data_IF_875001903419
#
_entry.id   IF_875001903419
#
_cell.length_a   1.000
_cell.length_b   1.000
_cell.length_c   1.000
_cell.angle_alpha   90.00
_cell.angle_beta   90.00
_cell.angle_gamma   90.00
#
_symmetry.space_group_name_H-M   'P 1'
#
loop_
_entity.id
_entity.type
_entity.pdbx_description
1 polymer ?
#
# COMPACT_ATOMS: atom_id res chain seq x y z
N UNK A 1 -15.45 -2.10 5.71
CA UNK A 1 -14.76 -2.84 4.85
C UNK A 1 -15.39 -3.64 4.02
N UNK A 2 -15.47 -3.82 2.69
CA UNK A 2 -16.16 -4.23 1.54
C UNK A 2 -15.05 -5.35 0.64
N UNK A 3 -15.76 -6.74 0.81
CA UNK A 3 -15.34 -7.62 -0.17
C UNK A 3 -16.05 -7.91 -1.07
N UNK A 4 -15.89 -7.84 -2.41
CA UNK A 4 -16.11 -7.85 -4.15
C UNK A 4 -16.04 -9.14 -4.32
N UNK A 5 -16.38 -10.21 -4.81
CA UNK A 5 -16.39 -11.33 -5.36
C UNK A 5 -16.92 -11.13 -6.78
N UNK A 6 -16.13 -11.84 -7.71
CA UNK A 6 -16.59 -12.22 -9.18
C UNK A 6 -16.37 -13.59 -9.58
N UNK A 7 -17.37 -14.20 -10.22
CA UNK A 7 -17.42 -15.45 -10.57
C UNK A 7 -16.27 -15.59 -11.40
N UNK A 8 -15.57 -16.80 -10.92
CA UNK A 8 -14.06 -17.11 -12.52
C UNK A 8 -13.96 -17.46 -13.55
N UNK A 9 -15.55 -18.04 -13.90
CA UNK A 9 -16.30 -18.37 -15.01
C UNK A 9 -17.29 -16.47 -15.92
N UNK A 10 -17.39 -15.84 -14.95
CA UNK A 10 -17.76 -14.58 -14.94
C UNK A 10 -17.85 -13.88 -16.77
N UNK A 11 -16.65 -14.06 -17.27
CA UNK A 11 -16.75 -13.96 -18.86
C UNK A 11 -17.80 -15.24 -19.73
N UNK A 12 -18.19 -16.61 -18.65
CA UNK A 12 -18.64 -17.71 -19.65
C UNK A 12 -20.07 -17.79 -19.35
N UNK A 13 -20.40 -16.41 -18.21
CA UNK A 13 -21.86 -16.35 -17.68
C UNK A 13 -22.28 -17.55 -16.75
N UNK A 14 -21.10 -17.12 -15.51
CA UNK A 14 -20.71 -18.01 -14.33
C UNK A 14 -21.09 -17.37 -13.57
N UNK A 15 -22.07 -17.75 -12.27
CA UNK A 15 -22.84 -17.19 -11.07
C UNK A 15 -23.12 -18.09 -10.30
N UNK A 16 -22.95 -17.37 -8.92
CA UNK A 16 -22.93 -17.60 -7.47
C UNK A 16 -24.54 -17.75 -7.13
N UNK A 17 -24.58 -19.06 -6.68
CA UNK A 17 -25.65 -18.73 -5.87
C UNK A 17 -25.70 -18.81 -3.91
N UNK A 18 -26.70 -18.37 -3.52
CA UNK A 18 -26.51 -18.28 -2.22
C UNK A 18 -25.44 -19.57 -1.75
N UNK A 19 -25.94 -20.49 -1.91
CA UNK A 19 -25.23 -21.64 -1.27
C UNK A 19 -23.74 -21.53 -1.18
N UNK A 20 -23.45 -21.66 -2.57
CA UNK A 20 -21.91 -20.98 -3.08
C UNK A 20 -21.31 -19.88 -2.35
N UNK A 21 -21.95 -18.35 -2.35
CA UNK A 21 -21.45 -17.36 -1.61
C UNK A 21 -21.06 -17.68 -0.43
N UNK A 22 -22.17 -18.48 0.64
CA UNK A 22 -22.05 -18.72 2.21
C UNK A 22 -20.45 -19.96 2.57
N UNK A 23 -20.90 -20.55 1.43
CA UNK A 23 -19.51 -21.59 1.36
C UNK A 23 -18.13 -21.03 1.21
N UNK A 24 -17.99 -20.21 0.06
CA UNK A 24 -16.62 -19.93 0.05
C UNK A 24 -16.30 -18.82 0.95
N UNK A 25 -17.36 -18.32 2.13
CA UNK A 25 -17.30 -17.27 3.10
C UNK A 25 -17.10 -17.67 4.55
N UNK A 26 -17.50 -19.30 4.69
CA UNK A 26 -17.84 -20.25 5.71
C UNK A 26 -16.51 -19.85 6.17
N UNK A 27 -16.65 -19.18 7.83
CA UNK A 27 -15.65 -19.12 8.45
C UNK A 27 -14.64 -17.90 8.70
N UNK A 28 -14.87 -17.15 7.22
CA UNK A 28 -14.33 -15.74 7.48
C UNK A 28 -14.90 -14.73 8.26
N UNK A 29 -13.79 -14.66 9.04
CA UNK A 29 -13.87 -13.34 10.04
C UNK A 29 -13.02 -12.56 10.46
N UNK A 30 -13.07 -10.95 10.61
CA UNK A 30 -12.56 -10.20 11.40
C UNK A 30 -12.19 -10.35 12.91
N UNK A 31 -10.78 -10.22 13.07
CA UNK A 31 -10.26 -10.69 14.46
C UNK A 31 -9.12 -9.67 14.66
N UNK A 32 -8.73 -9.66 15.90
CA UNK A 32 -7.52 -8.95 16.80
C UNK A 32 -6.52 -9.96 17.40
N UNK A 33 -5.54 -9.68 17.13
CA UNK A 33 -4.45 -10.29 17.89
C UNK A 33 -4.14 -9.80 18.89
N UNK A 34 -3.97 -9.96 20.47
CA UNK A 34 -3.38 -9.10 21.44
C UNK A 34 -1.63 -9.13 21.42
N UNK A 35 -1.10 -8.06 21.29
CA UNK A 35 0.56 -8.17 21.42
C UNK A 35 1.16 -9.08 22.56
N UNK A 36 2.26 -9.96 22.29
CA UNK A 36 2.76 -10.58 23.44
C UNK A 36 2.15 -11.33 23.99
N UNK A 37 1.03 -11.84 23.47
CA UNK A 37 0.63 -13.44 23.79
C UNK A 37 0.72 -14.11 22.75
N UNK A 38 0.68 -15.58 23.01
CA UNK A 38 0.56 -16.69 22.10
C UNK A 38 -0.13 -16.50 20.96
N UNK A 39 -0.98 -15.46 20.65
CA UNK A 39 -1.07 -15.25 19.37
C UNK A 39 -3.06 -15.43 19.70
N UNK A 40 -3.24 -14.86 21.21
CA UNK A 40 -4.46 -15.15 21.44
C UNK A 40 -5.61 -14.24 20.39
N UNK A 41 -5.97 -14.89 19.46
CA UNK A 41 -7.18 -14.21 19.04
C UNK A 41 -8.24 -14.36 19.46
N UNK A 42 -8.48 -12.64 19.28
CA UNK A 42 -10.00 -12.22 19.80
C UNK A 42 -10.62 -12.42 18.65
N UNK A 43 -12.28 -12.73 18.02
CA UNK A 43 -13.04 -12.61 16.82
C UNK A 43 -13.87 -11.09 17.82
N UNK A 44 -13.30 -10.48 16.52
CA UNK A 44 -13.95 -8.91 16.04
C UNK A 44 -15.66 -8.64 15.66
N UNK A 45 -15.23 -9.75 14.28
CA UNK A 45 -16.85 -9.65 13.60
C UNK A 45 -16.77 -11.34 12.74
N UNK A 46 -17.98 -12.10 12.39
CA UNK A 46 -17.59 -12.85 11.73
C UNK A 46 -18.19 -12.40 10.15
N UNK A 47 -17.69 -12.18 9.41
CA UNK A 47 -17.72 -11.91 7.72
C UNK A 47 -18.90 -13.11 7.20
N UNK A 48 -20.59 -12.91 7.39
CA UNK A 48 -21.38 -13.62 6.48
C UNK A 48 -22.36 -12.42 5.81
N UNK A 49 -22.18 -13.40 4.57
CA UNK A 49 -22.92 -12.36 2.95
C UNK A 49 -24.41 -12.30 3.76
N UNK A 50 -25.35 -11.48 3.01
CA UNK A 50 -26.83 -11.57 3.56
C UNK A 50 -27.22 -12.44 2.26
N UNK A 51 -28.49 -12.88 2.70
CA UNK A 51 -29.11 -13.68 1.53
C UNK A 51 -29.30 -13.37 0.49
N UNK A 52 -29.03 -14.11 -0.52
CA UNK A 52 -29.16 -13.17 -2.48
C UNK A 52 -30.65 -14.50 -2.90
N UNK A 53 -31.51 -13.41 -3.45
CA UNK A 53 -32.60 -14.20 -3.59
C UNK A 53 -32.64 -14.58 -5.28
N UNK A 54 -31.42 -13.98 -6.01
CA UNK A 54 -31.08 -14.39 -7.70
C UNK A 54 -29.52 -14.77 -7.58
N UNK A 55 -29.34 -15.14 -8.27
CA UNK A 55 -27.85 -15.76 -9.14
C UNK A 55 -26.85 -14.71 -9.23
N UNK A 56 -26.01 -14.14 -9.25
CA UNK A 56 -25.31 -12.87 -9.11
C UNK A 56 -24.14 -13.42 -9.84
N UNK A 57 -23.60 -12.58 -11.02
CA UNK A 57 -21.98 -13.02 -11.49
C UNK A 57 -20.75 -12.08 -10.58
N UNK A 58 -21.33 -11.06 -10.30
CA UNK A 58 -20.68 -10.43 -8.99
C UNK A 58 -21.32 -10.02 -7.75
N UNK A 59 -20.90 -9.96 -6.82
CA UNK A 59 -21.38 -9.72 -5.87
C UNK A 59 -20.06 -8.77 -4.42
N UNK A 60 -20.86 -7.89 -4.17
CA UNK A 60 -20.24 -6.66 -3.05
C UNK A 60 -21.23 -6.77 -1.91
N UNK A 61 -20.49 -6.56 -0.56
CA UNK A 61 -20.93 -6.37 0.31
C UNK A 61 -20.23 -6.03 1.49
N UNK A 62 -20.52 -4.92 2.34
CA UNK A 62 -19.72 -4.05 3.22
C UNK A 62 -20.33 -4.44 4.63
N UNK A 63 -19.32 -4.64 5.76
CA UNK A 63 -19.50 -4.38 6.84
C UNK A 63 -18.62 -3.17 7.37
N UNK A 64 -19.66 -3.00 8.90
CA UNK A 64 -18.72 -2.28 9.62
C UNK A 64 -18.54 -2.39 10.49
N UNK A 65 -17.47 -2.42 11.68
CA UNK A 65 -16.99 -3.09 12.67
C UNK A 65 -16.09 -2.17 13.40
N UNK A 66 -16.39 -2.04 14.63
CA UNK A 66 -15.36 -1.29 15.85
C UNK A 66 -14.20 -2.34 16.49
N UNK A 67 -12.86 -1.53 15.95
CA UNK A 67 -12.00 -1.98 16.44
C UNK A 67 -10.83 -1.17 17.62
N UNK A 68 -10.62 -1.79 19.08
CA UNK A 68 -9.85 -0.89 19.63
C UNK A 68 -8.53 -1.79 19.56
N UNK A 69 -8.03 -1.04 18.33
CA UNK A 69 -6.68 -1.74 18.45
C UNK A 69 -5.53 -0.40 19.05
N UNK A 70 -4.75 -0.69 19.55
CA UNK A 70 -3.69 -0.44 20.66
C UNK A 70 -3.14 0.68 20.18
N UNK A 71 -3.38 1.37 19.13
CA UNK A 71 -2.52 2.42 18.04
C UNK A 71 -3.15 3.06 17.34
N UNK A 72 -3.17 4.81 17.40
CA UNK A 72 -3.92 5.24 16.33
C UNK A 72 -2.75 5.99 14.82
N UNK A 73 -2.95 5.75 14.18
CA UNK A 73 -2.11 5.87 12.83
C UNK A 73 -2.75 7.53 12.30
N UNK A 74 -2.46 8.27 13.41
CA UNK A 74 -2.88 10.36 12.72
C UNK A 74 -2.97 10.53 11.16
N UNK A 75 -1.87 9.82 10.94
CA UNK A 75 -1.26 10.32 9.19
C UNK A 75 -2.67 10.34 8.47
N UNK A 76 -3.24 9.07 8.70
CA UNK A 76 -4.58 8.93 7.47
C UNK A 76 -5.59 9.90 7.80
N UNK A 77 -5.95 10.15 9.19
CA UNK A 77 -7.38 11.08 9.10
C UNK A 77 -6.93 12.91 9.05
N UNK A 78 -5.86 12.75 9.09
CA UNK A 78 -5.18 14.50 8.95
C UNK A 78 -4.91 14.80 6.96
N UNK A 79 -5.02 13.03 6.32
CA UNK A 79 -5.12 13.16 4.59
C UNK A 79 -6.00 13.87 4.24
N UNK A 80 -6.19 14.79 2.70
CA UNK A 80 -6.90 15.22 2.28
C UNK A 80 -7.10 14.22 1.54
N UNK A 81 -8.80 14.67 1.00
CA UNK A 81 -9.33 13.88 -0.35
C UNK A 81 -8.62 14.36 -1.58
N UNK A 82 -8.57 13.44 -2.16
CA UNK A 82 -7.36 14.07 -3.52
C UNK A 82 -8.38 13.60 -4.58
N UNK A 83 -9.53 13.13 -4.63
CA UNK A 83 -10.11 12.93 -5.23
C UNK A 83 -11.29 14.13 -6.58
N UNK A 84 -11.27 15.55 -5.19
CA UNK A 84 -11.19 16.40 -5.56
C UNK A 84 -10.37 17.46 -6.97
N UNK A 85 -9.36 16.87 -6.54
CA UNK A 85 -8.37 17.79 -7.37
C UNK A 85 -8.42 17.51 -8.93
N UNK A 86 -8.13 18.53 -9.71
CA UNK A 86 -7.93 18.18 -10.92
C UNK A 86 -6.90 16.87 -10.95
N UNK A 87 -6.99 16.07 -12.22
CA UNK A 87 -5.78 14.61 -12.00
C UNK A 87 -4.74 14.97 -12.84
N UNK A 88 -4.97 16.30 -13.87
CA UNK A 88 -3.77 16.63 -14.60
C UNK A 88 -2.70 17.53 -13.46
N UNK A 89 -3.06 18.56 -12.71
CA UNK A 89 -2.66 19.33 -11.87
C UNK A 89 -1.88 18.09 -10.58
N UNK A 90 -3.17 16.99 -9.91
CA UNK A 90 -2.90 16.62 -9.37
C UNK A 90 -1.36 15.22 -9.56
N UNK A 91 -1.14 15.05 -10.55
CA UNK A 91 -0.35 14.25 -11.22
C UNK A 91 0.90 14.96 -11.39
N UNK A 92 1.14 16.23 -11.52
CA UNK A 92 1.98 16.97 -11.50
C UNK A 92 2.71 16.84 -10.27
N UNK A 93 2.11 17.69 -9.50
CA UNK A 93 2.94 17.76 -7.91
C UNK A 93 3.17 16.07 -7.41
N UNK A 94 2.58 15.54 -7.40
CA UNK A 94 3.00 13.87 -7.30
C UNK A 94 4.08 13.55 -8.06
N UNK A 95 4.54 13.66 -9.25
CA UNK A 95 5.64 13.75 -9.83
C UNK A 95 6.98 14.84 -9.64
N UNK A 96 6.75 16.06 -8.95
CA UNK A 96 7.44 16.76 -8.49
C UNK A 96 8.17 16.15 -7.13
N UNK A 97 7.13 15.50 -6.23
CA UNK A 97 7.35 14.78 -5.02
C UNK A 97 8.85 13.55 -5.51
N UNK A 98 8.34 12.63 -6.60
CA UNK A 98 8.79 11.39 -7.17
C UNK A 98 10.15 11.70 -7.55
N UNK A 99 10.40 13.31 -8.36
CA UNK A 99 11.94 13.27 -8.86
C UNK A 99 12.83 14.17 -7.75
N UNK A 100 11.99 14.65 -5.99
CA UNK A 100 13.01 14.55 -4.80
C UNK A 100 13.64 13.46 -4.81
N UNK A 101 12.41 12.45 -4.92
CA UNK A 101 12.65 11.53 -3.62
C UNK A 101 13.91 10.30 -5.33
N UNK A 102 14.05 10.48 -6.06
CA UNK A 102 14.73 9.77 -6.96
C UNK A 102 15.92 10.40 -6.80
N UNK A 103 16.33 12.10 -6.85
CA UNK A 103 17.39 12.63 -6.89
C UNK A 103 18.15 12.11 -5.48
N UNK A 104 17.36 11.62 -3.95
CA UNK A 104 18.21 11.41 -2.65
C UNK A 104 18.78 10.13 -3.48
N UNK A 105 17.79 8.89 -3.84
CA UNK A 105 18.61 8.19 -3.87
C UNK A 105 19.21 7.80 -5.05
N UNK A 106 19.45 8.78 -6.41
CA UNK A 106 20.14 8.81 -7.42
C UNK A 106 21.72 9.60 -6.80
N UNK A 107 21.49 10.78 -6.03
CA UNK A 107 22.96 11.51 -5.51
C UNK A 107 23.34 10.44 -4.51
N UNK A 108 22.90 9.38 -3.49
CA UNK A 108 23.37 8.52 -2.96
C UNK A 108 22.82 9.24 -1.32
N UNK A 109 22.33 10.17 -1.04
CA UNK A 109 21.48 11.16 -0.13
C UNK A 109 20.58 10.13 0.58
N UNK A 110 21.12 9.09 1.25
CA UNK A 110 20.29 7.71 1.59
C UNK A 110 19.73 8.97 2.89
N UNK A 111 20.26 9.40 3.86
CA UNK A 111 19.60 9.21 5.24
C UNK A 111 18.62 10.47 5.06
N UNK A 112 18.51 11.51 4.22
CA UNK A 112 17.60 12.30 3.65
C UNK A 112 16.40 11.64 3.36
N UNK A 113 16.77 10.15 2.47
CA UNK A 113 15.51 10.06 1.87
C UNK A 113 15.17 8.82 3.04
N UNK A 114 15.78 8.49 4.16
CA UNK A 114 15.34 7.53 5.16
C UNK A 114 14.37 8.14 6.30
N UNK A 115 14.78 9.98 6.06
CA UNK A 115 13.89 10.71 7.04
C UNK A 115 12.48 10.81 5.98
N UNK A 116 12.56 10.98 4.94
CA UNK A 116 10.99 10.97 4.00
C UNK A 116 10.07 9.82 4.45
N UNK A 117 10.61 8.52 4.59
CA UNK A 117 10.07 7.22 4.94
C UNK A 117 10.16 7.15 6.69
N UNK A 118 10.60 7.90 7.74
CA UNK A 118 10.46 7.48 8.86
C UNK A 118 9.39 7.58 9.50
N UNK A 119 7.83 8.33 8.74
CA UNK A 119 6.77 8.45 9.55
C UNK A 119 5.75 7.35 8.99
N UNK A 120 5.88 6.44 7.85
CA UNK A 120 5.87 5.23 7.58
C UNK A 120 6.23 3.84 8.57
N UNK A 121 7.81 4.22 8.45
CA UNK A 121 8.48 2.96 9.17
C UNK A 121 7.76 2.89 10.53
N UNK A 122 8.00 4.45 11.25
CA UNK A 122 7.27 4.33 12.79
C UNK A 122 6.22 3.88 12.33
N UNK A 123 5.02 3.74 12.22
CA UNK A 123 3.74 3.11 11.50
C UNK A 123 3.63 1.92 11.58
N UNK A 124 4.55 1.29 10.50
CA UNK A 124 5.22 -0.19 10.21
C UNK A 124 5.39 -0.76 11.82
N UNK A 125 6.56 -0.46 12.55
CA UNK A 125 7.21 -0.72 13.48
C UNK A 125 6.10 -0.45 14.76
N UNK A 126 5.12 0.42 14.93
CA UNK A 126 3.65 0.15 15.89
C UNK A 126 2.49 -0.91 15.57
N UNK A 127 2.44 -1.20 14.52
CA UNK A 127 1.75 -2.02 13.93
C UNK A 127 2.18 -3.47 13.66
N UNK A 128 3.54 -3.33 13.91
CA UNK A 128 4.33 -4.93 14.03
C UNK A 128 4.75 -4.99 15.21
N UNK A 129 4.26 -4.21 16.20
CA UNK A 129 4.82 -4.35 17.61
C UNK A 129 6.58 -4.43 17.75
N UNK A 130 7.16 -3.98 17.09
CA UNK A 130 9.20 -4.40 16.95
C UNK A 130 9.71 -3.32 18.71
N UNK A 131 10.48 -3.91 18.81
CA UNK A 131 11.06 -3.92 19.86
C UNK A 131 12.66 -2.36 19.33
N UNK A 132 13.35 -2.03 19.93
CA UNK A 132 14.22 -1.13 19.71
C UNK A 132 14.94 -2.21 19.25
N UNK A 133 15.60 -2.66 19.28
CA UNK A 133 16.80 -3.44 18.46
C UNK A 133 16.40 -4.04 17.36
N UNK A 134 14.89 -4.43 16.95
CA UNK A 134 14.32 -4.94 15.78
C UNK A 134 14.10 -3.48 15.00
N UNK A 135 14.15 -2.62 15.35
CA UNK A 135 14.06 -1.46 14.62
C UNK A 135 15.03 -0.68 14.16
N UNK A 136 15.97 -1.16 14.69
CA UNK A 136 17.80 -0.37 14.97
C UNK A 136 18.29 -1.58 13.48
N UNK A 137 17.62 -2.98 13.81
CA UNK A 137 18.79 -3.90 12.44
C UNK A 137 17.55 -3.13 11.30
N UNK A 138 16.50 -3.34 11.80
CA UNK A 138 15.62 -3.05 10.29
C UNK A 138 16.24 -1.71 9.43
N UNK A 139 16.39 -0.48 10.24
CA UNK A 139 16.48 1.06 9.66
C UNK A 139 18.40 0.75 8.74
N UNK A 140 18.93 -0.03 10.00
CA UNK A 140 20.28 -0.51 9.39
C UNK A 140 19.98 -1.29 8.00
N UNK A 141 19.62 -1.91 7.42
CA UNK A 141 19.15 -3.10 6.32
C UNK A 141 18.82 -2.45 5.60
N UNK A 142 17.67 -1.30 5.63
CA UNK A 142 17.36 -0.38 4.82
C UNK A 142 18.13 0.55 4.22
N UNK A 143 19.18 0.82 5.08
CA UNK A 143 20.30 2.36 5.12
C UNK A 143 21.59 1.46 4.03
N UNK A 144 21.57 -0.07 3.87
CA UNK A 144 22.41 -0.77 3.43
C UNK A 144 21.98 -0.67 1.58
N UNK A 145 20.64 -1.07 1.72
CA UNK A 145 19.39 -1.51 0.82
C UNK A 145 19.33 -0.17 -0.14
N UNK A 146 19.31 1.40 0.29
CA UNK A 146 19.17 2.33 -0.36
C UNK A 146 20.46 2.98 -0.98
N UNK A 147 21.80 2.37 -0.03
CA UNK A 147 23.27 3.11 -0.42
C UNK A 147 23.07 2.31 -2.21
N UNK A 148 22.74 1.07 -2.47
CA UNK A 148 23.09 0.28 -3.35
C UNK A 148 22.35 0.91 -4.48
N UNK A 149 21.65 2.04 -4.11
CA UNK A 149 20.63 2.72 -5.45
C UNK A 149 21.45 4.28 -6.42
N UNK A 150 22.83 4.31 -5.39
CA UNK A 150 23.44 5.66 -5.95
C UNK A 150 24.07 4.88 -7.75
N UNK A 151 23.60 6.12 -8.04
CA UNK A 151 24.22 5.86 -9.80
C UNK A 151 22.95 4.87 -10.48
N UNK A 152 21.97 4.20 -9.61
CA UNK A 152 21.81 2.72 -10.03
C UNK A 152 20.32 3.28 -10.62
N UNK A 153 19.51 4.48 -10.37
CA UNK A 153 17.52 4.52 -10.24
C UNK A 153 18.11 5.03 -12.08
N UNK A 154 16.61 4.29 -12.55
CA UNK A 154 16.29 4.18 -13.48
C UNK A 154 15.22 5.98 -14.28
N UNK A 155 15.20 6.34 -15.22
CA UNK A 155 14.77 7.31 -15.73
C UNK A 155 13.23 7.19 -15.16
N UNK A 156 12.53 8.21 -15.01
CA UNK A 156 10.80 8.14 -14.46
C UNK A 156 10.63 8.86 -15.85
N UNK A 157 9.88 7.91 -16.95
CA UNK A 157 9.42 7.30 -17.40
C UNK A 157 8.15 7.92 -17.68
N UNK A 158 6.95 7.40 -18.58
CA UNK A 158 5.90 8.02 -18.84
C UNK A 158 5.21 6.40 -17.59
N UNK A 159 4.01 7.28 -16.71
CA UNK A 159 3.56 6.67 -15.64
C UNK A 159 2.28 6.94 -15.83
N UNK A 160 1.32 6.27 -14.82
CA UNK A 160 -0.40 6.76 -14.49
C UNK A 160 0.01 7.40 -13.01
N UNK A 161 -1.16 7.94 -12.78
CA UNK A 161 -1.58 8.15 -11.48
C UNK A 161 -2.86 7.43 -10.93
N UNK A 162 -2.68 6.88 -9.78
CA UNK A 162 -3.42 6.14 -9.17
C UNK A 162 -3.83 6.41 -8.07
N UNK A 163 -5.33 6.72 -7.78
CA UNK A 163 -5.82 7.19 -6.40
C UNK A 163 -6.45 6.18 -5.76
N UNK A 164 -5.85 6.11 -4.28
CA UNK A 164 -5.78 4.83 -3.75
C UNK A 164 -6.58 5.50 -2.08
N UNK A 165 -6.81 4.85 -1.54
CA UNK A 165 -7.75 4.73 0.19
C UNK A 165 -8.87 5.31 0.18
N UNK A 166 -9.46 5.20 -0.62
CA UNK A 166 -10.92 6.39 -0.97
C UNK A 166 -10.65 7.92 -1.14
N UNK A 167 -9.78 8.12 -1.62
CA UNK A 167 -9.20 9.26 -2.05
C UNK A 167 -8.20 10.36 -1.53
N UNK A 168 -7.89 9.08 -0.22
CA UNK A 168 -6.61 10.01 0.08
C UNK A 168 -5.04 9.65 -0.03
N UNK A 169 -4.90 8.44 -1.11
CA UNK A 169 -4.14 8.33 -1.32
C UNK A 169 -3.46 8.48 -2.46
N UNK A 170 -2.04 8.77 -2.93
CA UNK A 170 -2.04 8.87 -4.40
C UNK A 170 -0.96 7.69 -5.00
N UNK A 171 -0.11 6.80 -5.70
CA UNK A 171 0.70 6.12 -6.14
C UNK A 171 1.04 6.81 -7.82
N UNK A 172 2.19 6.62 -8.36
CA UNK A 172 2.71 6.27 -10.01
C UNK A 172 3.14 5.43 -10.14
N UNK A 173 2.34 4.51 -11.18
CA UNK A 173 2.68 3.06 -11.43
C UNK A 173 3.18 3.30 -13.27
N UNK A 174 3.83 2.70 -13.51
CA UNK A 174 5.02 2.40 -14.54
C UNK A 174 3.65 1.44 -15.73
N UNK A 175 4.22 2.76 -16.70
CA UNK A 175 3.34 1.98 -17.88
C UNK A 175 4.02 0.88 -18.81
N UNK A 176 3.38 0.03 -19.66
CA UNK A 176 4.14 -0.87 -20.55
C UNK A 176 4.62 -2.01 -19.69
N UNK A 177 5.68 -2.91 -20.16
CA UNK A 177 6.37 -3.86 -19.32
C UNK A 177 6.27 -4.18 -17.62
N UNK A 178 6.32 -2.73 -17.23
CA UNK A 178 6.70 -3.17 -15.78
C UNK A 178 5.21 -2.22 -15.29
N UNK A 179 4.20 -2.63 -15.87
CA UNK A 179 2.58 -2.09 -15.35
C UNK A 179 2.23 -2.39 -14.46
N UNK A 180 1.67 -1.53 -13.01
CA UNK A 180 1.87 -2.09 -11.65
C UNK A 180 2.53 -2.02 -10.84
N UNK A 181 4.08 -1.59 -11.15
CA UNK A 181 4.90 -1.47 -10.53
C UNK A 181 5.47 -0.06 -9.91
N UNK A 182 5.33 0.30 -8.94
CA UNK A 182 5.98 1.71 -8.93
C UNK A 182 6.91 2.17 -9.69
N UNK A 183 6.76 3.91 -9.56
CA UNK A 183 7.23 4.64 -10.63
C UNK A 183 8.78 4.42 -10.45
N UNK A 184 9.17 4.58 -9.11
CA UNK A 184 10.68 4.76 -8.28
C UNK A 184 11.62 3.52 -8.18
N UNK A 185 12.10 3.36 -8.99
CA UNK A 185 13.01 2.04 -9.28
C UNK A 185 14.47 2.17 -9.92
N UNK A 186 15.10 1.11 -9.17
CA UNK A 186 16.83 0.95 -9.73
C UNK A 186 16.87 -0.04 -9.77
N UNK A 187 18.25 -0.48 -11.01
CA UNK A 187 19.27 -1.47 -11.35
C UNK A 187 19.41 -2.14 -10.16
N UNK A 188 18.94 -3.04 -10.06
CA UNK A 188 19.81 -4.27 -9.17
C UNK A 188 21.33 -4.72 -9.73
N UNK A 189 21.62 -5.61 -8.60
CA UNK A 189 22.89 -5.81 -9.08
C UNK A 189 23.23 -7.28 -9.40
N UNK A 190 22.54 -7.94 -9.75
CA UNK A 190 22.15 -8.57 -10.71
C UNK A 190 21.87 -8.48 -11.76
N UNK A 191 22.26 -9.50 -12.96
CA UNK A 191 21.54 -9.12 -14.77
C UNK A 191 20.19 -9.37 -14.58
N UNK A 192 19.42 -8.04 -15.62
CA UNK A 192 18.30 -8.30 -15.25
C UNK A 192 17.31 -7.87 -14.09
N UNK A 193 17.74 -7.64 -13.38
CA UNK A 193 16.67 -7.11 -11.96
C UNK A 193 16.76 -5.63 -12.05
N UNK A 194 15.69 -5.53 -11.45
CA UNK A 194 15.54 -4.24 -10.61
C UNK A 194 14.82 -4.17 -9.23
N UNK A 195 14.97 -3.49 -8.70
CA UNK A 195 14.22 -3.16 -7.18
C UNK A 195 13.09 -2.23 -7.76
N UNK A 196 12.03 -1.78 -7.24
CA UNK A 196 10.77 -1.34 -6.96
C UNK A 196 10.47 -0.66 -5.74
N UNK A 197 10.34 0.72 -6.01
CA UNK A 197 9.42 1.22 -5.13
C UNK A 197 8.32 1.76 -4.96
N UNK A 198 7.50 1.11 -4.65
CA UNK A 198 5.50 1.63 -4.30
C UNK A 198 4.95 1.98 -3.52
N UNK A 199 5.48 3.28 -3.85
CA UNK A 199 5.20 4.80 -2.72
C UNK A 199 3.92 5.09 -2.76
N UNK A 200 2.76 4.84 -1.97
CA UNK A 200 1.59 5.55 -1.49
C UNK A 200 2.23 7.01 -0.71
N UNK A 201 1.69 7.98 -1.46
CA UNK A 201 1.76 9.34 -0.73
C UNK A 201 0.42 9.94 0.12
N UNK A 202 0.30 10.79 1.02
CA UNK A 202 -0.40 11.40 1.34
C UNK A 202 0.04 12.63 1.24
N UNK A 203 -1.38 13.75 1.08
CA UNK A 203 -1.34 15.10 1.15
C UNK A 203 -1.76 15.39 2.47
N UNK A 204 -0.89 16.25 3.76
CA UNK A 204 -1.58 16.98 4.59
C UNK A 204 -2.62 17.70 4.58
N UNK A 205 -3.41 17.91 5.72
CA UNK A 205 -4.34 18.93 5.50
C UNK A 205 -4.13 20.13 5.97
N UNK A 206 -2.65 20.10 7.19
CA UNK A 206 -2.37 20.91 7.84
C UNK A 206 -0.98 21.74 6.92
N UNK A 207 -0.17 21.45 6.32
CA UNK A 207 0.94 21.49 5.78
C UNK A 207 0.80 21.53 4.31
N UNK A 208 -0.24 21.24 3.63
CA UNK A 208 -0.76 21.11 2.00
C UNK A 208 0.56 20.21 1.21
N UNK A 209 1.70 20.09 2.18
CA UNK A 209 2.66 18.88 1.35
C UNK A 209 2.04 17.52 1.65
N UNK A 210 3.08 16.50 0.23
CA UNK A 210 3.00 15.38 0.36
C UNK A 210 4.16 14.73 1.49
N UNK A 211 3.62 13.53 1.51
CA UNK A 211 3.98 12.70 2.66
C UNK A 211 4.24 11.13 2.27
N UNK A 212 5.17 10.98 2.50
CA UNK A 212 5.17 8.92 2.14
C UNK A 212 4.52 8.37 3.30
N UNK A 213 3.53 7.63 2.80
CA UNK A 213 2.34 6.96 3.82
C UNK A 213 2.77 5.26 3.98
N UNK A 214 2.97 5.05 2.77
CA UNK A 214 3.45 3.75 2.64
C UNK A 214 4.68 3.60 0.80
N UNK A 215 5.55 2.37 2.03
CA UNK A 215 6.77 2.36 0.50
C UNK A 215 6.75 0.87 1.12
N UNK A 216 6.30 0.03 -0.20
CA UNK A 216 6.73 -1.70 -0.48
C UNK A 216 7.49 -1.69 -1.57
N UNK A 217 8.93 -2.14 -1.23
CA UNK A 217 10.32 -2.12 -1.90
C UNK A 217 10.43 -3.95 -2.29
N UNK A 218 9.97 -3.85 -3.90
CA UNK A 218 10.20 -5.21 -3.95
C UNK A 218 11.37 -5.98 -5.16
N UNK A 219 11.79 -6.72 -5.51
CA UNK A 219 13.11 -7.11 -5.75
C UNK A 219 12.61 -8.10 -7.67
N UNK A 220 12.37 -7.55 -8.86
CA UNK A 220 12.39 -8.32 -9.96
C UNK A 220 13.02 -8.88 -10.53
N UNK A 221 13.20 -9.98 -10.92
CA UNK A 221 13.91 -10.69 -12.17
C UNK A 221 13.30 -10.69 -13.31
N UNK A 222 13.89 -10.12 -15.03
CA UNK A 222 13.57 -9.83 -15.71
C UNK A 222 13.91 -10.59 -17.28
#
# INVERSE_FOLDING_TARGET
>A
MSIKVTHPYFAKGGEFDDFTLKSIFSGAAIQTIEPNTNYNVKLVKPLTFPLINKKVSKFEYKWTFDANVPYILKSWDEAQDLSDIDKVELKKQVIEKYRELWNLLQSGNVEEFLKEINSSNSDYFKSNYYDENKQTEYIENLKKFYTSHKGAMVSMDDSELIILANGKGVALEQIGQFRGFGLLMARGALQNSLFTNYITLIKSKKTNDFKIQLINSEYIKY
#
